data_IF_033868570110
#
_entry.id   IF_033868570110
#
_cell.length_a   1.000
_cell.length_b   1.000
_cell.length_c   1.000
_cell.angle_alpha   90.00
_cell.angle_beta   90.00
_cell.angle_gamma   90.00
#
_symmetry.space_group_name_H-M   'P 1'
#
loop_
_entity.id
_entity.type
_entity.pdbx_description
1 polymer ?
#
# COMPACT_ATOMS: atom_id res chain seq x y z
N UNK A 1 -7.27 63.10 -88.26
CA UNK A 1 -7.14 61.78 -89.36
C UNK A 1 -8.38 61.11 -89.76
N UNK A 2 -8.83 61.30 -90.84
CA UNK A 2 -10.31 60.71 -90.80
C UNK A 2 -10.36 59.38 -91.16
N UNK A 3 -11.66 58.58 -90.44
CA UNK A 3 -11.79 56.70 -90.62
C UNK A 3 -11.18 56.21 -92.31
N UNK A 4 -11.44 57.02 -92.97
CA UNK A 4 -10.99 56.61 -94.38
C UNK A 4 -9.47 56.96 -94.86
N UNK A 5 -9.10 58.03 -94.33
CA UNK A 5 -7.74 58.17 -94.32
C UNK A 5 -6.63 57.26 -93.33
N UNK A 6 -7.19 56.23 -91.90
CA UNK A 6 -7.01 55.53 -90.81
C UNK A 6 -6.93 54.03 -91.64
N UNK A 7 -7.78 53.46 -92.28
CA UNK A 7 -8.17 52.60 -92.82
C UNK A 7 -7.36 52.17 -94.65
N UNK A 8 -7.15 53.53 -95.04
CA UNK A 8 -6.26 53.59 -96.08
C UNK A 8 -4.89 53.36 -95.52
N UNK A 9 -4.70 53.82 -94.49
CA UNK A 9 -3.13 53.64 -94.15
C UNK A 9 -3.03 52.03 -93.79
N UNK A 10 -4.04 51.61 -93.10
CA UNK A 10 -4.17 50.14 -92.82
C UNK A 10 -3.74 49.52 -94.37
N UNK A 11 -4.35 49.56 -94.97
CA UNK A 11 -4.85 48.71 -96.25
C UNK A 11 -3.41 48.92 -97.36
N UNK A 12 -2.78 50.07 -96.92
CA UNK A 12 -1.63 50.91 -97.60
C UNK A 12 -0.51 49.85 -96.97
N UNK A 13 0.12 49.75 -96.09
CA UNK A 13 0.35 49.07 -94.90
C UNK A 13 0.18 47.57 -95.01
N UNK A 14 -0.76 47.01 -95.40
CA UNK A 14 -1.09 45.64 -95.68
C UNK A 14 -0.86 45.54 -97.00
N UNK A 15 -1.23 45.99 -98.36
CA UNK A 15 -0.21 45.75 -99.92
C UNK A 15 1.19 46.42 -99.33
N UNK A 16 1.66 46.66 -98.57
CA UNK A 16 3.27 47.04 -98.58
C UNK A 16 3.87 45.53 -98.20
N UNK A 17 2.71 45.52 -96.90
CA UNK A 17 3.34 44.02 -96.57
C UNK A 17 3.51 42.85 -97.36
N UNK A 18 2.03 42.55 -97.58
CA UNK A 18 1.91 41.50 -98.98
C UNK A 18 3.09 41.86 -99.86
N UNK A 19 3.55 42.64 -100.26
CA UNK A 19 4.47 43.11 -101.33
C UNK A 19 5.86 42.65 -100.65
N UNK A 20 6.07 43.11 -99.48
CA UNK A 20 7.54 42.35 -98.99
C UNK A 20 7.64 41.24 -98.70
N UNK A 21 6.05 40.21 -98.33
CA UNK A 21 6.35 39.17 -98.30
C UNK A 21 5.98 38.18 -99.55
N UNK A 22 5.97 38.66 -100.43
CA UNK A 22 6.35 37.98 -102.00
C UNK A 22 7.52 38.39 -102.18
N UNK A 23 8.03 39.29 -101.83
CA UNK A 23 9.77 38.85 -102.08
C UNK A 23 10.63 38.56 -101.32
N UNK A 24 10.21 38.10 -99.92
CA UNK A 24 10.82 37.14 -98.90
C UNK A 24 10.59 35.78 -99.68
N UNK A 25 9.39 35.84 -100.17
CA UNK A 25 9.15 34.15 -100.92
C UNK A 25 9.37 33.92 -102.05
N UNK A 26 9.91 34.99 -102.86
CA UNK A 26 10.62 34.73 -104.36
C UNK A 26 12.35 34.93 -103.82
N UNK A 27 12.55 35.54 -103.12
CA UNK A 27 13.92 34.80 -102.36
C UNK A 27 14.39 33.40 -101.72
N UNK A 28 13.33 33.40 -100.97
CA UNK A 28 13.15 31.84 -100.64
C UNK A 28 13.20 30.29 -101.86
N UNK A 29 12.18 31.22 -102.66
CA UNK A 29 12.38 29.59 -103.70
C UNK A 29 13.71 30.41 -104.35
N UNK A 30 14.38 31.16 -104.67
CA UNK A 30 14.99 31.23 -105.41
C UNK A 30 16.57 31.51 -105.37
N UNK A 31 16.76 30.87 -103.56
CA UNK A 31 18.28 30.71 -103.11
C UNK A 31 18.62 28.79 -103.17
N UNK A 32 20.15 29.12 -103.87
CA UNK A 32 20.56 27.89 -103.83
C UNK A 32 21.33 27.56 -102.86
N UNK A 33 21.25 26.36 -102.32
CA UNK A 33 22.06 26.10 -101.17
C UNK A 33 23.51 26.81 -100.61
N UNK A 34 23.49 27.59 -99.16
CA UNK A 34 24.76 27.07 -98.33
C UNK A 34 24.60 28.57 -97.47
N UNK A 35 24.38 28.70 -96.24
CA UNK A 35 24.44 29.38 -94.75
C UNK A 35 23.58 30.01 -94.20
N UNK A 36 22.79 29.59 -93.11
CA UNK A 36 22.11 29.88 -92.18
C UNK A 36 22.17 30.53 -91.70
N UNK A 37 22.51 31.74 -91.50
CA UNK A 37 22.53 32.85 -90.81
C UNK A 37 21.85 33.72 -91.49
N UNK A 38 21.41 34.35 -92.85
CA UNK A 38 19.99 35.36 -92.93
C UNK A 38 19.04 35.16 -92.65
N UNK A 39 18.76 33.87 -92.05
CA UNK A 39 17.33 33.31 -92.19
C UNK A 39 16.69 33.78 -91.03
N UNK A 40 17.08 33.57 -90.12
CA UNK A 40 16.60 33.95 -88.36
C UNK A 40 16.88 35.39 -88.08
N UNK A 41 17.38 35.93 -89.13
CA UNK A 41 17.39 37.84 -89.23
C UNK A 41 16.13 38.03 -89.72
N UNK A 42 15.44 37.07 -91.31
CA UNK A 42 14.75 37.73 -91.87
C UNK A 42 13.27 36.96 -90.83
N UNK A 43 13.52 36.29 -90.20
CA UNK A 43 12.24 35.83 -89.42
C UNK A 43 12.28 36.81 -88.46
N UNK A 44 13.22 36.85 -87.30
CA UNK A 44 12.63 37.73 -86.23
C UNK A 44 12.70 39.00 -87.04
N UNK A 45 12.98 39.92 -87.97
CA UNK A 45 12.50 41.27 -88.25
C UNK A 45 10.46 40.95 -88.51
N UNK A 46 10.46 39.64 -89.39
CA UNK A 46 8.85 39.59 -89.76
C UNK A 46 8.22 38.88 -88.11
N UNK A 47 8.65 38.65 -87.39
CA UNK A 47 8.02 38.52 -85.75
C UNK A 47 7.72 39.61 -85.30
N UNK A 48 9.26 40.76 -85.23
CA UNK A 48 8.92 42.17 -85.03
C UNK A 48 7.80 42.59 -85.41
N UNK A 49 7.78 42.71 -86.97
CA UNK A 49 6.79 43.70 -87.53
C UNK A 49 5.36 43.01 -87.39
N UNK A 50 5.34 41.65 -87.28
CA UNK A 50 3.72 41.14 -86.95
C UNK A 50 3.35 41.89 -85.55
N UNK A 51 4.43 41.39 -84.96
CA UNK A 51 4.20 42.06 -83.51
C UNK A 51 3.62 43.73 -83.42
N UNK A 52 4.79 44.58 -84.29
CA UNK A 52 4.38 45.53 -84.30
C UNK A 52 3.08 46.01 -84.84
N UNK A 53 2.89 45.55 -85.99
CA UNK A 53 1.32 45.47 -86.77
C UNK A 53 0.13 44.88 -86.01
N UNK A 54 0.23 43.84 -85.16
CA UNK A 54 -0.75 43.19 -84.55
C UNK A 54 -0.79 44.57 -83.23
N UNK A 55 0.20 45.11 -82.50
CA UNK A 55 0.07 46.05 -81.63
C UNK A 55 -0.28 47.13 -82.45
N UNK A 56 -0.15 47.90 -83.23
CA UNK A 56 -0.80 49.27 -84.18
C UNK A 56 -2.00 48.98 -84.55
N UNK A 57 -2.63 47.49 -85.09
CA UNK A 57 -4.02 47.10 -85.24
C UNK A 57 -4.66 47.26 -83.62
N UNK A 58 -4.10 46.50 -83.03
CA UNK A 58 -4.84 46.56 -81.53
C UNK A 58 -4.55 48.25 -81.24
N UNK A 59 -4.15 49.07 -81.44
CA UNK A 59 -4.00 50.73 -81.19
C UNK A 59 -5.50 50.87 -81.65
N UNK A 60 -4.91 51.07 -83.26
CA UNK A 60 -5.97 51.74 -83.86
C UNK A 60 -7.17 51.21 -83.78
N UNK A 61 -7.73 49.99 -83.22
CA UNK A 61 -8.78 49.56 -83.22
C UNK A 61 -9.68 50.13 -81.78
N UNK A 62 -8.75 49.80 -80.99
CA UNK A 62 -9.34 50.03 -79.87
C UNK A 62 -9.74 51.37 -79.48
N UNK A 63 -8.88 52.40 -79.70
CA UNK A 63 -9.51 53.34 -79.67
C UNK A 63 -11.04 53.57 -80.31
N UNK A 64 -10.90 53.61 -81.70
CA UNK A 64 -12.78 53.53 -82.16
C UNK A 64 -13.40 52.71 -81.40
N UNK A 65 -13.17 51.79 -81.32
CA UNK A 65 -14.32 50.49 -80.48
C UNK A 65 -14.23 51.30 -79.00
N UNK A 66 -13.43 51.71 -78.61
CA UNK A 66 -13.60 52.84 -77.21
C UNK A 66 -14.90 53.52 -77.50
N UNK A 67 -14.15 54.37 -78.12
CA UNK A 67 -15.07 55.45 -79.14
C UNK A 67 -16.61 55.01 -79.62
N UNK A 68 -16.86 54.33 -80.09
CA UNK A 68 -17.97 53.86 -80.33
C UNK A 68 -18.60 52.86 -79.08
N UNK A 69 -18.23 52.26 -78.33
CA UNK A 69 -18.70 51.96 -77.15
C UNK A 69 -19.46 52.85 -76.14
N UNK A 70 -18.56 53.80 -76.09
CA UNK A 70 -18.91 55.02 -75.19
C UNK A 70 -20.14 55.64 -75.78
N UNK A 71 -19.84 56.00 -77.23
CA UNK A 71 -20.84 56.69 -77.80
C UNK A 71 -22.33 55.50 -78.07
N UNK A 72 -22.39 54.26 -77.81
CA UNK A 72 -22.93 53.25 -77.90
C UNK A 72 -23.96 53.24 -76.48
N UNK A 73 -23.22 53.59 -75.49
CA UNK A 73 -23.76 53.80 -74.16
C UNK A 73 -24.74 55.08 -74.21
N UNK A 74 -23.97 56.14 -74.75
CA UNK A 74 -25.18 57.35 -74.72
C UNK A 74 -26.40 57.47 -75.85
N UNK A 75 -26.16 56.52 -76.83
CA UNK A 75 -26.94 56.10 -77.54
C UNK A 75 -28.23 54.83 -77.69
N UNK A 76 -27.89 54.22 -76.27
CA UNK A 76 -28.75 53.38 -75.55
C UNK A 76 -29.93 53.73 -75.35
N UNK A 77 -29.36 55.08 -74.48
CA UNK A 77 -30.63 56.21 -73.66
C UNK A 77 -31.24 56.93 -74.98
N UNK A 78 -30.96 56.71 -75.91
CA UNK A 78 -31.40 57.82 -77.24
C UNK A 78 -32.27 56.95 -77.60
N UNK A 79 -33.46 57.02 -77.44
CA UNK A 79 -34.64 55.81 -78.31
C UNK A 79 -34.44 56.17 -79.91
N UNK A 80 -34.81 55.33 -80.51
CA UNK A 80 -35.75 54.90 -82.11
C UNK A 80 -34.66 55.74 -83.17
N UNK A 81 -33.46 56.11 -83.41
CA UNK A 81 -32.68 55.75 -84.66
C UNK A 81 -32.06 55.44 -85.45
N UNK A 82 -31.84 54.16 -84.56
CA UNK A 82 -30.43 52.79 -85.40
C UNK A 82 -31.00 51.86 -86.50
N UNK A 83 -30.45 51.84 -87.31
CA UNK A 83 -30.89 50.74 -88.09
C UNK A 83 -30.83 48.97 -87.47
N UNK A 84 -31.92 48.52 -87.74
CA UNK A 84 -32.26 47.17 -86.81
C UNK A 84 -30.58 46.28 -86.22
N UNK A 85 -30.00 46.30 -87.37
CA UNK A 85 -29.02 45.18 -87.30
C UNK A 85 -27.75 45.63 -86.54
N UNK A 86 -27.84 46.84 -86.45
CA UNK A 86 -26.60 47.69 -85.84
C UNK A 86 -27.09 47.56 -84.44
N UNK A 87 -28.64 48.34 -84.37
CA UNK A 87 -28.50 48.05 -82.58
C UNK A 87 -28.42 46.52 -82.33
N UNK A 88 -29.09 45.68 -82.12
CA UNK A 88 -28.45 44.41 -82.18
C UNK A 88 -27.29 43.70 -82.09
N UNK A 89 -26.29 44.24 -82.96
CA UNK A 89 -24.89 43.98 -83.06
C UNK A 89 -24.20 45.04 -81.69
N UNK A 90 -24.46 46.32 -81.56
CA UNK A 90 -24.02 47.15 -80.45
C UNK A 90 -24.98 46.19 -78.91
N UNK A 91 -26.28 46.37 -78.68
CA UNK A 91 -26.94 46.10 -77.92
C UNK A 91 -25.90 44.34 -77.26
N UNK A 92 -25.61 43.43 -78.32
CA UNK A 92 -25.54 41.92 -77.33
C UNK A 92 -23.90 42.73 -77.46
N UNK A 93 -23.11 43.26 -77.75
CA UNK A 93 -21.90 43.70 -77.89
C UNK A 93 -21.92 44.28 -76.44
N UNK A 94 -22.52 45.28 -76.32
CA UNK A 94 -22.70 45.77 -74.65
C UNK A 94 -22.89 44.99 -73.71
N UNK A 95 -24.15 43.94 -74.05
CA UNK A 95 -24.41 42.81 -72.77
C UNK A 95 -23.24 41.65 -72.50
N UNK A 96 -22.39 41.61 -73.80
CA UNK A 96 -21.47 40.83 -73.72
C UNK A 96 -20.17 41.08 -72.30
N UNK A 97 -20.10 42.24 -72.89
CA UNK A 97 -19.07 43.34 -71.71
C UNK A 97 -19.37 43.41 -70.28
N UNK A 98 -20.85 44.10 -70.29
CA UNK A 98 -21.56 43.71 -69.13
C UNK A 98 -21.74 42.26 -68.02
N UNK A 99 -21.85 41.28 -68.94
CA UNK A 99 -22.17 40.12 -69.24
C UNK A 99 -20.56 39.26 -68.22
N UNK A 100 -19.23 39.91 -69.25
CA UNK A 100 -17.85 39.32 -68.47
C UNK A 100 -17.86 40.49 -67.40
N UNK A 101 -18.21 41.71 -67.29
CA UNK A 101 -17.66 42.30 -66.21
C UNK A 101 -18.97 41.52 -64.81
N UNK A 102 -20.12 41.24 -65.01
CA UNK A 102 -20.61 40.66 -63.95
C UNK A 102 -20.09 39.09 -63.59
N UNK A 103 -19.67 38.14 -64.37
CA UNK A 103 -18.78 37.03 -64.10
C UNK A 103 -17.53 37.38 -63.56
N UNK A 104 -16.87 38.70 -63.86
CA UNK A 104 -15.55 38.75 -62.65
C UNK A 104 -15.77 39.50 -61.57
N UNK A 105 -17.09 40.18 -61.38
CA UNK A 105 -17.37 40.50 -60.07
C UNK A 105 -17.94 38.54 -59.10
N UNK A 106 -18.70 38.56 -59.83
CA UNK A 106 -18.87 36.81 -58.91
C UNK A 106 -17.90 36.04 -59.46
N UNK A 107 -16.84 35.85 -59.56
CA UNK A 107 -15.58 35.19 -59.46
C UNK A 107 -14.52 36.11 -58.47
N UNK A 108 -14.50 37.42 -58.87
CA UNK A 108 -13.81 37.77 -57.54
C UNK A 108 -14.63 37.74 -55.63
N UNK A 109 -15.96 37.73 -55.88
CA UNK A 109 -16.48 37.60 -54.82
C UNK A 109 -16.24 36.13 -54.10
N UNK A 110 -16.50 35.02 -54.70
CA UNK A 110 -16.50 33.61 -55.04
C UNK A 110 -15.11 33.29 -54.08
N UNK A 111 -13.61 34.01 -54.96
CA UNK A 111 -12.67 33.92 -54.68
C UNK A 111 -12.44 34.54 -53.07
N UNK A 112 -13.05 35.58 -52.85
CA UNK A 112 -12.92 36.42 -51.09
C UNK A 112 -13.34 35.13 -50.40
N UNK A 113 -14.45 35.00 -50.88
CA UNK A 113 -15.41 34.06 -49.84
C UNK A 113 -14.59 32.37 -49.57
N UNK A 114 -13.92 31.93 -50.08
CA UNK A 114 -12.96 31.18 -50.68
C UNK A 114 -12.00 31.24 -49.57
N UNK A 115 -10.99 32.44 -49.79
CA UNK A 115 -10.18 32.60 -48.81
C UNK A 115 -10.48 33.03 -47.57
N UNK A 116 -11.68 32.93 -47.44
CA UNK A 116 -12.02 33.51 -45.49
C UNK A 116 -12.17 32.23 -45.60
N UNK A 117 -12.83 31.13 -45.92
CA UNK A 117 -13.32 30.03 -45.46
C UNK A 117 -11.90 29.04 -45.28
N UNK A 118 -11.05 29.51 -46.24
CA UNK A 118 -9.37 28.87 -46.43
C UNK A 118 -8.80 29.55 -44.62
N UNK A 119 -9.10 30.13 -44.47
CA UNK A 119 -8.81 30.83 -43.55
C UNK A 119 -9.26 30.17 -42.03
N UNK A 120 -10.26 30.33 -41.80
CA UNK A 120 -11.44 29.86 -40.86
C UNK A 120 -10.89 28.57 -40.80
N UNK A 121 -11.22 27.79 -42.02
CA UNK A 121 -10.06 26.28 -41.83
C UNK A 121 -8.43 26.11 -41.24
N UNK A 122 -7.67 26.79 -41.70
CA UNK A 122 -6.37 26.88 -41.05
C UNK A 122 -6.85 27.10 -39.68
N UNK A 123 -7.02 28.23 -38.99
CA UNK A 123 -7.67 28.25 -37.41
C UNK A 123 -8.10 27.24 -36.43
N UNK A 124 -9.24 26.52 -37.33
CA UNK A 124 -9.52 25.70 -36.83
C UNK A 124 -8.91 23.83 -36.72
N UNK A 125 -8.12 24.05 -37.91
CA UNK A 125 -7.32 23.54 -37.82
C UNK A 125 -5.72 23.48 -36.54
N UNK A 126 -5.15 24.16 -36.91
CA UNK A 126 -4.60 25.15 -35.40
C UNK A 126 -5.03 24.38 -34.13
N UNK A 127 -6.29 24.89 -33.57
CA UNK A 127 -6.95 23.92 -32.91
C UNK A 127 -6.81 22.83 -32.10
N UNK A 128 -7.38 22.22 -33.53
CA UNK A 128 -7.08 20.95 -33.63
C UNK A 128 -6.23 19.85 -32.88
N UNK A 129 -4.98 20.46 -33.82
CA UNK A 129 -3.91 20.32 -33.32
C UNK A 129 -3.10 19.95 -32.27
N UNK A 130 -3.80 21.76 -31.40
CA UNK A 130 -3.55 21.79 -30.55
C UNK A 130 -3.78 20.81 -29.25
N UNK A 131 -5.48 20.66 -29.39
CA UNK A 131 -6.22 19.78 -28.67
C UNK A 131 -5.59 18.11 -28.65
N UNK A 132 -4.90 18.10 -29.96
CA UNK A 132 -4.66 16.34 -29.79
C UNK A 132 -3.38 16.43 -29.14
N UNK A 133 -2.45 17.43 -29.11
CA UNK A 133 -1.27 17.45 -28.35
C UNK A 133 -1.77 17.41 -26.65
N UNK A 134 -2.52 17.90 -26.28
CA UNK A 134 -2.90 18.48 -24.93
C UNK A 134 -3.40 16.59 -24.81
N UNK A 135 -4.30 16.32 -25.77
CA UNK A 135 -4.72 14.78 -24.78
C UNK A 135 -4.12 14.21 -25.03
N UNK A 136 -2.83 13.60 -26.26
CA UNK A 136 -1.52 12.56 -25.91
C UNK A 136 -1.00 12.95 -24.50
N UNK A 137 -0.50 14.00 -24.03
CA UNK A 137 0.05 14.22 -23.18
C UNK A 137 -1.17 14.05 -21.74
N UNK A 138 -2.42 14.05 -21.89
CA UNK A 138 -3.45 13.69 -21.00
C UNK A 138 -3.41 12.48 -20.85
N UNK A 139 -3.26 11.72 -22.20
CA UNK A 139 -3.65 10.07 -21.94
C UNK A 139 -2.13 9.55 -21.07
N UNK A 140 -1.29 9.70 -21.54
CA UNK A 140 0.20 9.52 -20.82
C UNK A 140 0.18 9.48 -19.72
N UNK A 141 -0.26 10.90 -18.87
CA UNK A 141 -0.17 11.19 -17.33
C UNK A 141 -1.36 10.02 -16.51
N UNK A 142 -2.46 9.99 -17.17
CA UNK A 142 -3.79 8.85 -16.89
C UNK A 142 -3.57 7.83 -16.82
N UNK A 143 -2.33 7.15 -18.13
CA UNK A 143 -1.96 5.93 -17.80
C UNK A 143 -0.59 5.15 -17.18
N UNK A 144 -0.08 6.39 -16.82
CA UNK A 144 1.15 6.03 -16.00
C UNK A 144 0.29 6.36 -14.49
N UNK A 145 -0.70 7.38 -14.66
CA UNK A 145 -1.53 6.85 -12.94
C UNK A 145 -2.02 5.74 -12.65
N UNK A 146 -2.50 5.53 -13.86
CA UNK A 146 -3.23 4.29 -13.44
C UNK A 146 -2.44 3.02 -13.51
N UNK A 147 -1.07 2.76 -13.97
CA UNK A 147 -0.59 1.55 -13.96
C UNK A 147 0.05 1.69 -12.49
N UNK A 148 0.31 2.75 -11.75
CA UNK A 148 0.49 2.99 -10.64
C UNK A 148 -0.49 2.80 -9.48
N UNK A 149 -1.67 2.87 -9.69
CA UNK A 149 -2.89 2.83 -8.88
C UNK A 149 -2.60 0.52 -8.92
N UNK A 150 -2.58 0.16 -10.35
CA UNK A 150 -2.31 -1.29 -10.61
C UNK A 150 -1.01 -2.15 -9.49
N UNK A 151 -0.47 -1.31 -9.38
CA UNK A 151 0.60 -1.35 -8.26
C UNK A 151 0.30 -1.31 -6.76
N UNK A 152 -0.23 -0.28 -6.65
CA UNK A 152 -0.78 -0.12 -5.17
C UNK A 152 -1.69 -1.13 -4.87
N UNK A 153 -2.62 -1.46 -5.59
CA UNK A 153 -3.44 -2.22 -5.19
C UNK A 153 -2.76 -4.16 -5.44
N UNK A 154 -1.93 -4.11 -6.02
CA UNK A 154 -1.18 -5.36 -5.88
C UNK A 154 -0.29 -5.43 -4.51
N UNK A 155 0.44 -4.07 -4.39
CA UNK A 155 0.91 -3.89 -2.51
C UNK A 155 -0.02 -4.51 -1.48
N UNK A 156 -1.41 -3.85 -1.47
CA UNK A 156 -2.32 -3.90 -0.43
C UNK A 156 -2.76 -4.72 -0.25
N UNK A 157 -3.01 -5.95 -1.32
CA UNK A 157 -2.84 -7.01 -1.92
C UNK A 157 -1.90 -8.25 -1.15
N UNK A 158 -0.95 -8.26 -1.49
CA UNK A 158 0.24 -8.97 -0.60
C UNK A 158 -0.18 -8.03 1.05
N UNK A 159 0.08 -6.87 1.61
CA UNK A 159 0.08 -6.48 2.33
C UNK A 159 -1.52 -6.84 3.50
N UNK A 160 -2.47 -7.34 2.95
CA UNK A 160 -3.97 -8.05 3.71
C UNK A 160 -3.51 -9.75 3.29
N UNK A 161 -2.70 -10.31 2.94
CA UNK A 161 -2.34 -11.69 2.88
C UNK A 161 -1.67 -11.84 3.67
N UNK A 162 -0.80 -11.13 4.50
CA UNK A 162 0.05 -11.34 5.59
C UNK A 162 -0.57 -10.79 6.55
N UNK A 163 -1.22 -10.06 6.90
CA UNK A 163 -2.00 -9.34 7.89
C UNK A 163 -3.07 -10.65 8.02
N UNK A 164 -3.58 -11.81 7.34
CA UNK A 164 -4.39 -12.98 7.38
C UNK A 164 -3.21 -14.19 8.24
N UNK A 165 -2.26 -13.82 7.61
CA UNK A 165 -0.69 -14.94 8.52
C UNK A 165 -0.46 -14.32 9.69
N UNK A 166 -0.24 -13.07 9.90
CA UNK A 166 -0.22 -12.81 11.05
C UNK A 166 -1.29 -13.03 12.57
N UNK A 167 -2.59 -13.10 11.72
CA UNK A 167 -4.05 -13.25 12.49
C UNK A 167 -4.06 -14.51 12.98
N UNK A 168 -3.82 -15.52 11.80
CA UNK A 168 -3.85 -17.05 11.90
C UNK A 168 -3.56 -17.58 13.06
N UNK A 169 -1.90 -17.05 13.60
CA UNK A 169 -1.12 -17.20 13.95
C UNK A 169 -1.44 -16.73 15.75
N UNK A 170 -2.04 -15.57 15.38
CA UNK A 170 -2.34 -15.25 17.08
C UNK A 170 -3.63 -15.68 17.85
N UNK A 171 -4.46 -16.27 16.61
CA UNK A 171 -5.97 -16.98 17.29
C UNK A 171 -5.24 -17.58 18.33
N UNK A 172 -4.72 -18.82 17.75
CA UNK A 172 -4.14 -20.06 18.86
C UNK A 172 -3.60 -20.22 19.82
N UNK A 173 -2.28 -19.05 19.58
CA UNK A 173 -2.03 -18.03 20.95
C UNK A 173 -2.82 -17.92 21.94
N UNK A 174 -3.89 -16.69 21.39
CA UNK A 174 -4.80 -16.18 22.27
C UNK A 174 -6.17 -17.27 23.12
N UNK A 175 -5.93 -18.42 22.18
CA UNK A 175 -6.90 -19.80 22.69
C UNK A 175 -6.10 -20.31 23.81
N UNK A 176 -4.73 -20.61 23.60
CA UNK A 176 -4.21 -21.25 24.58
C UNK A 176 -3.74 -20.49 25.78
N UNK A 177 -3.52 -19.08 25.40
CA UNK A 177 -3.98 -18.60 26.70
C UNK A 177 -4.68 -18.61 27.58
N UNK A 178 -6.00 -18.53 26.79
CA UNK A 178 -7.45 -18.79 27.89
C UNK A 178 -7.30 -20.41 28.37
N UNK A 179 -7.00 -21.48 27.68
CA UNK A 179 -6.64 -22.81 28.33
C UNK A 179 -5.69 -22.33 29.73
N UNK A 180 -4.34 -22.41 29.36
CA UNK A 180 -3.93 -21.79 30.06
C UNK A 180 -4.18 -20.77 31.73
N UNK A 181 -4.91 -19.64 31.76
CA UNK A 181 -5.74 -19.29 32.83
C UNK A 181 -6.67 -20.48 33.56
N UNK A 182 -7.40 -20.72 32.32
CA UNK A 182 -8.12 -22.08 32.96
C UNK A 182 -7.59 -23.21 33.78
N UNK A 183 -6.54 -23.18 33.52
CA UNK A 183 -5.10 -24.09 34.28
C UNK A 183 -4.96 -24.17 35.47
N UNK A 184 -4.50 -22.54 35.31
CA UNK A 184 -4.23 -21.75 37.29
C UNK A 184 -5.08 -21.99 37.65
N UNK A 185 -6.27 -21.72 37.47
CA UNK A 185 -7.66 -21.54 38.45
C UNK A 185 -7.90 -22.91 38.73
N UNK A 186 -7.95 -24.21 38.09
CA UNK A 186 -7.83 -25.42 38.47
C UNK A 186 -6.94 -26.17 39.46
N UNK A 187 -5.59 -25.61 38.66
CA UNK A 187 -4.45 -25.99 39.94
C UNK A 187 -4.63 -25.26 41.07
N UNK A 188 -4.66 -24.09 41.23
CA UNK A 188 -5.05 -23.08 42.38
C UNK A 188 -6.04 -24.06 43.21
N UNK A 189 -7.08 -23.87 42.41
CA UNK A 189 -7.72 -25.12 43.34
C UNK A 189 -7.49 -25.91 44.08
N UNK A 190 -6.84 -26.75 43.60
CA UNK A 190 -6.20 -28.17 43.42
C UNK A 190 -5.08 -28.28 45.08
N UNK A 191 -4.19 -26.97 44.39
CA UNK A 191 -3.37 -26.61 45.88
C UNK A 191 -3.86 -26.48 47.19
N UNK A 192 -4.82 -25.50 46.75
CA UNK A 192 -5.62 -24.95 48.41
C UNK A 192 -6.17 -26.01 49.03
N UNK A 193 -7.23 -27.21 48.20
CA UNK A 193 -7.26 -28.32 48.43
C UNK A 193 -6.17 -29.25 49.71
N UNK A 194 -4.92 -29.91 48.86
CA UNK A 194 -4.05 -29.79 49.48
C UNK A 194 -3.73 -29.77 50.59
N UNK A 195 -3.16 -28.22 50.56
CA UNK A 195 -2.63 -27.25 51.80
C UNK A 195 -3.65 -27.29 52.60
N UNK A 196 -5.11 -27.36 52.28
CA UNK A 196 -6.09 -27.22 53.85
C UNK A 196 -5.67 -28.74 54.48
N UNK A 197 -5.93 -29.83 53.65
CA UNK A 197 -5.08 -31.75 54.54
C UNK A 197 -4.23 -31.39 55.25
N UNK A 198 -2.73 -30.58 54.60
CA UNK A 198 -1.40 -30.52 55.43
C UNK A 198 -2.17 -29.89 56.52
N UNK A 199 -3.06 -28.75 56.37
CA UNK A 199 -2.72 -27.87 57.96
C UNK A 199 -3.97 -28.76 58.85
N UNK A 200 -4.74 -29.64 58.26
CA UNK A 200 -5.35 -30.67 59.22
C UNK A 200 -4.43 -31.82 60.37
N UNK A 201 -3.88 -32.05 59.02
CA UNK A 201 -2.24 -33.29 59.78
C UNK A 201 -1.54 -31.98 60.39
N UNK A 202 -1.56 -30.82 60.15
CA UNK A 202 -0.68 -30.46 61.42
C UNK A 202 -1.05 -29.88 62.48
N UNK A 203 -2.56 -29.88 62.67
CA UNK A 203 -3.61 -30.00 63.74
C UNK A 203 -3.18 -30.96 64.69
N UNK A 204 -3.51 -32.00 63.93
CA UNK A 204 -3.73 -33.12 64.55
C UNK A 204 -2.30 -33.21 65.31
N UNK A 205 -0.55 -33.15 64.14
CA UNK A 205 0.32 -33.79 64.81
C UNK A 205 0.79 -32.66 66.01
N UNK A 206 0.25 -31.47 66.07
CA UNK A 206 0.44 -30.43 67.64
C UNK A 206 -0.41 -30.91 68.71
N UNK A 207 -1.29 -31.71 68.43
CA UNK A 207 -1.98 -32.51 69.38
C UNK A 207 -1.42 -33.60 69.55
N UNK A 208 -1.00 -34.56 69.24
CA UNK A 208 0.00 -35.27 69.80
C UNK A 208 1.15 -34.76 70.40
N UNK A 209 1.86 -33.98 69.78
CA UNK A 209 3.27 -33.42 70.37
C UNK A 209 3.02 -33.16 71.97
N UNK A 210 1.85 -32.17 71.95
CA UNK A 210 1.07 -31.84 73.28
C UNK A 210 0.64 -32.93 74.40
N UNK A 211 0.02 -34.22 73.38
CA UNK A 211 -0.29 -34.95 74.52
C UNK A 211 0.82 -35.86 75.09
N UNK A 212 2.24 -36.07 73.94
CA UNK A 212 3.22 -37.08 74.50
C UNK A 212 4.22 -35.82 75.47
N UNK A 213 4.14 -34.72 75.37
CA UNK A 213 4.34 -33.66 76.60
C UNK A 213 4.14 -33.80 77.52
N UNK A 214 2.57 -34.06 77.70
CA UNK A 214 2.65 -34.38 79.32
C UNK A 214 2.77 -36.12 79.59
N UNK A 215 2.46 -36.70 78.33
CA UNK A 215 2.86 -38.26 78.87
C UNK A 215 4.38 -38.30 79.21
N UNK A 216 5.70 -37.59 78.66
CA UNK A 216 6.95 -37.93 79.42
C UNK A 216 7.02 -37.31 80.54
N UNK A 217 6.35 -35.86 80.62
CA UNK A 217 6.49 -35.39 82.36
C UNK A 217 5.75 -36.01 83.65
N UNK A 218 4.83 -36.84 83.22
CA UNK A 218 4.62 -37.83 84.03
C UNK A 218 5.69 -38.75 84.06
N UNK A 219 5.98 -39.16 83.45
CA UNK A 219 7.11 -40.09 83.07
C UNK A 219 8.44 -40.00 84.20
N UNK A 220 8.70 -38.26 83.86
CA UNK A 220 9.71 -37.78 84.58
C UNK A 220 9.68 -37.64 85.99
N UNK A 221 8.32 -37.25 86.86
CA UNK A 221 7.79 -37.10 88.26
C UNK A 221 7.75 -38.43 88.66
N UNK A 222 7.57 -39.64 88.14
CA UNK A 222 7.74 -41.14 88.13
C UNK A 222 9.08 -41.12 88.46
N UNK A 223 9.49 -41.06 87.64
CA UNK A 223 10.94 -40.87 87.96
C UNK A 223 12.05 -40.62 89.33
N UNK A 224 11.28 -39.23 89.05
CA UNK A 224 11.78 -38.36 90.36
C UNK A 224 11.31 -39.09 91.74
N UNK A 225 10.24 -39.65 91.81
CA UNK A 225 9.57 -40.24 92.89
C UNK A 225 10.82 -41.60 93.12
N UNK A 226 10.93 -42.64 92.16
CA UNK A 226 11.86 -43.70 91.93
C UNK A 226 12.86 -43.05 93.14
N UNK A 227 14.04 -41.93 92.10
CA UNK A 227 14.94 -41.76 92.77
C UNK A 227 15.10 -41.52 94.28
N UNK A 228 13.89 -40.64 94.60
CA UNK A 228 13.75 -40.82 96.37
C UNK A 228 13.32 -41.83 97.35
N UNK A 229 12.95 -42.63 96.96
CA UNK A 229 12.53 -44.08 97.35
C UNK A 229 14.01 -44.97 97.36
N UNK A 230 14.63 -44.77 96.05
CA UNK A 230 16.15 -45.09 96.23
C UNK A 230 16.99 -44.91 97.14
N UNK A 231 16.59 -43.42 97.10
CA UNK A 231 17.83 -42.79 98.56
C UNK A 231 17.21 -42.87 100.04
N UNK A 232 15.78 -43.18 100.22
CA UNK A 232 15.36 -43.88 101.40
C UNK A 232 16.30 -45.28 101.60
N UNK A 233 16.18 -46.50 100.61
CA UNK A 233 16.63 -47.86 100.78
C UNK A 233 18.11 -47.54 100.89
N UNK A 234 18.37 -47.12 100.39
CA UNK A 234 19.95 -46.59 100.46
C UNK A 234 20.70 -46.45 102.10
N UNK A 235 19.52 -44.92 102.74
CA UNK A 235 19.89 -45.02 104.06
C UNK A 235 19.38 -46.20 104.77
N UNK A 236 18.60 -46.94 104.22
CA UNK A 236 17.86 -48.20 105.00
C UNK A 236 19.24 -49.36 105.20
N UNK A 237 20.19 -49.36 104.27
CA UNK A 237 20.85 -50.06 104.08
C UNK A 237 21.97 -50.02 104.73
N UNK A 238 22.35 -48.70 104.88
CA UNK A 238 23.82 -48.03 105.67
C UNK A 238 23.52 -48.16 107.22
N UNK A 239 21.62 -48.02 107.36
CA UNK A 239 21.67 -48.26 108.62
C UNK A 239 21.70 -50.29 109.19
N UNK A 240 21.81 -50.46 108.13
CA UNK A 240 21.57 -52.06 108.26
C UNK A 240 23.06 -52.87 108.86
N UNK A 241 23.82 -51.86 107.37
CA UNK A 241 25.31 -52.52 107.79
C UNK A 241 25.82 -52.20 109.15
N UNK A 242 25.89 -50.53 109.35
CA UNK A 242 25.78 -50.26 110.90
C UNK A 242 25.04 -50.97 111.99
N UNK A 243 23.91 -51.31 112.17
CA UNK A 243 23.29 -52.39 113.18
C UNK A 243 24.29 -53.48 113.45
N UNK A 244 24.40 -54.37 111.97
CA UNK A 244 24.95 -55.81 112.05
C UNK A 244 25.95 -55.54 112.24
N UNK A 245 26.86 -54.51 111.96
CA UNK A 245 28.38 -54.32 112.44
C UNK A 245 28.61 -54.22 114.43
N UNK A 246 27.21 -53.23 114.67
CA UNK A 246 27.28 -53.31 116.65
C UNK A 246 27.08 -54.87 116.54
N UNK A 247 26.30 -55.89 116.20
CA UNK A 247 26.09 -56.56 116.08
C UNK A 247 26.98 -57.46 116.65
N UNK A 248 27.92 -58.32 115.16
CA UNK A 248 28.63 -58.47 115.32
C UNK A 248 30.07 -58.54 116.27
N UNK A 249 30.14 -57.08 116.89
CA UNK A 249 31.17 -56.78 118.02
C UNK A 249 30.57 -57.15 119.37
N UNK A 250 29.35 -57.30 119.50
CA UNK A 250 28.68 -57.53 120.70
C UNK A 250 28.73 -59.02 120.52
N UNK A 251 28.54 -59.86 119.45
CA UNK A 251 28.75 -60.99 119.36
C UNK A 251 29.76 -61.79 119.54
N UNK A 252 30.81 -60.82 118.99
CA UNK A 252 32.70 -61.17 119.45
C UNK A 252 32.98 -61.02 121.41
N UNK A 253 32.32 -60.20 121.72
CA UNK A 253 32.12 -59.34 123.10
C UNK A 253 31.96 -60.54 124.16
N UNK A 254 30.70 -61.44 123.27
CA UNK A 254 29.98 -62.63 124.38
C UNK A 254 30.63 -64.08 124.31
N UNK A 255 32.17 -63.75 123.56
CA UNK A 255 32.73 -65.20 123.10
C UNK A 255 32.39 -66.37 122.52
N UNK A 256 32.56 -67.42 123.23
CA UNK A 256 31.81 -68.39 122.87
C UNK A 256 30.48 -68.89 122.66
N UNK A 257 29.60 -67.96 123.33
CA UNK A 257 28.35 -68.33 123.44
C UNK A 257 27.25 -67.16 122.21
N UNK A 258 28.46 -66.73 121.86
CA UNK A 258 27.85 -65.21 121.04
C UNK A 258 28.34 -65.89 119.40
N UNK A 259 29.11 -67.03 119.63
CA UNK A 259 29.50 -67.50 117.86
C UNK A 259 28.40 -67.97 116.59
N UNK A 260 27.15 -68.05 117.43
CA UNK A 260 25.75 -68.40 116.29
C UNK A 260 25.27 -66.90 115.97
N UNK A 261 25.32 -65.77 116.42
CA UNK A 261 24.98 -64.54 116.68
C UNK A 261 25.99 -63.81 115.63
N UNK A 262 27.35 -63.98 115.68
CA UNK A 262 28.16 -63.35 115.11
C UNK A 262 28.16 -63.86 113.68
N UNK A 263 27.74 -65.07 113.28
CA UNK A 263 27.59 -65.66 112.30
C UNK A 263 26.33 -65.06 111.24
N UNK A 264 25.45 -64.63 112.02
CA UNK A 264 24.60 -64.06 111.99
C UNK A 264 24.82 -62.45 110.98
N UNK A 265 25.21 -61.92 112.09
CA UNK A 265 25.53 -60.93 112.05
C UNK A 265 26.33 -60.35 111.02
N UNK A 266 27.31 -61.04 110.66
CA UNK A 266 27.96 -60.96 109.10
C UNK A 266 27.70 -61.39 107.42
N UNK A 267 26.51 -62.38 108.21
CA UNK A 267 25.41 -62.36 107.08
C UNK A 267 24.51 -61.21 106.75
N UNK A 268 24.46 -60.51 107.52
CA UNK A 268 23.10 -59.97 107.64
C UNK A 268 24.14 -58.36 107.08
N UNK A 269 25.79 -58.08 107.46
CA UNK A 269 26.88 -57.33 107.08
C UNK A 269 26.81 -57.44 105.11
N UNK A 270 27.27 -58.70 105.02
CA UNK A 270 27.13 -58.72 103.74
C UNK A 270 25.82 -58.89 102.95
N UNK A 271 24.95 -59.14 102.92
CA UNK A 271 23.35 -59.09 102.51
C UNK A 271 23.11 -57.25 102.23
N UNK A 272 23.51 -56.53 103.63
CA UNK A 272 23.50 -54.95 103.19
C UNK A 272 24.32 -54.36 102.15
N UNK A 273 25.26 -54.88 102.24
CA UNK A 273 26.59 -54.60 101.49
C UNK A 273 26.21 -55.21 100.09
N UNK A 274 25.48 -56.03 99.57
CA UNK A 274 25.24 -56.46 98.32
C UNK A 274 23.89 -55.76 98.35
N UNK A 275 23.47 -55.28 98.90
CA UNK A 275 22.03 -54.29 98.58
C UNK A 275 22.53 -52.83 98.23
N UNK A 276 23.48 -52.30 98.70
CA UNK A 276 24.12 -50.90 98.81
C UNK A 276 24.59 -51.16 97.54
N UNK A 277 24.73 -52.05 96.40
CA UNK A 277 25.79 -51.78 95.62
C UNK A 277 24.68 -52.24 94.34
N UNK A 278 23.37 -52.94 94.70
CA UNK A 278 22.26 -52.81 93.66
C UNK A 278 22.00 -51.76 94.04
N UNK A 279 21.53 -50.60 94.78
CA UNK A 279 20.77 -49.68 95.00
C UNK A 279 21.59 -48.67 94.61
N UNK A 280 23.20 -48.62 93.96
CA UNK A 280 23.82 -47.46 93.24
C UNK A 280 23.55 -47.95 91.77
N UNK A 281 23.35 -49.20 91.51
CA UNK A 281 23.07 -49.76 90.22
C UNK A 281 22.31 -48.96 89.59
N UNK A 282 20.97 -49.16 90.45
CA UNK A 282 19.51 -48.70 90.09
C UNK A 282 19.52 -47.35 90.18
N UNK A 283 20.00 -46.55 91.07
CA UNK A 283 20.45 -45.23 91.18
C UNK A 283 21.21 -44.27 89.75
N UNK A 284 22.21 -45.23 89.52
CA UNK A 284 22.61 -45.44 87.70
C UNK A 284 21.73 -44.98 86.49
N UNK A 285 20.51 -46.32 86.60
CA UNK A 285 19.68 -46.20 85.80
C UNK A 285 18.71 -45.46 86.07
N UNK A 286 18.20 -45.08 86.81
CA UNK A 286 17.38 -43.63 87.20
C UNK A 286 18.24 -42.58 86.47
N UNK A 287 19.45 -42.42 86.96
CA UNK A 287 20.09 -41.35 86.36
C UNK A 287 20.22 -41.15 84.79
N UNK A 288 20.45 -42.54 84.08
CA UNK A 288 20.73 -42.27 82.62
C UNK A 288 18.93 -42.12 81.96
N UNK A 289 17.84 -42.94 82.38
CA UNK A 289 16.49 -42.51 82.35
C UNK A 289 15.97 -41.06 82.15
N UNK A 290 16.74 -39.95 83.72
CA UNK A 290 16.09 -38.90 83.47
C UNK A 290 16.77 -37.95 82.43
N UNK A 291 18.02 -38.25 82.34
CA UNK A 291 18.91 -37.58 80.90
C UNK A 291 18.19 -37.93 79.51
N UNK A 292 17.68 -39.13 79.30
CA UNK A 292 16.99 -39.57 78.32
C UNK A 292 15.23 -38.87 78.37
N UNK A 293 14.54 -38.79 79.01
CA UNK A 293 13.63 -37.88 79.69
C UNK A 293 13.37 -36.57 79.07
N UNK A 294 14.53 -35.70 79.48
CA UNK A 294 15.51 -34.56 79.51
C UNK A 294 15.11 -34.05 78.22
N UNK A 295 16.40 -35.12 77.07
CA UNK A 295 16.20 -35.07 75.72
C UNK A 295 15.41 -35.63 74.76
N UNK A 296 14.38 -36.18 75.58
CA UNK A 296 13.32 -36.43 74.76
C UNK A 296 12.24 -34.92 74.96
N UNK A 297 12.13 -34.33 75.72
CA UNK A 297 11.49 -32.57 75.92
C UNK A 297 11.70 -31.63 75.36
N UNK A 298 13.07 -31.76 75.18
CA UNK A 298 13.95 -31.34 74.32
C UNK A 298 13.74 -31.72 72.48
N UNK A 299 13.62 -32.67 72.29
CA UNK A 299 13.21 -32.78 70.70
C UNK A 299 11.93 -32.64 70.73
N UNK A 300 10.89 -32.97 71.61
CA UNK A 300 9.37 -32.25 71.52
C UNK A 300 8.86 -31.19 70.88
N UNK A 301 9.70 -30.40 71.72
CA UNK A 301 9.86 -28.86 71.93
C UNK A 301 10.05 -28.60 69.89
N UNK A 302 11.15 -28.99 69.64
CA UNK A 302 11.95 -28.80 68.62
C UNK A 302 10.85 -29.26 67.22
N UNK A 303 10.36 -30.69 67.41
CA UNK A 303 9.14 -30.53 66.90
C UNK A 303 8.33 -29.72 66.62
N UNK A 304 7.74 -28.97 67.86
CA UNK A 304 6.58 -28.00 67.37
C UNK A 304 6.89 -26.87 67.02
N UNK A 305 8.11 -26.44 66.65
CA UNK A 305 9.04 -25.73 66.16
C UNK A 305 8.69 -25.52 64.83
N UNK A 306 8.95 -26.88 64.63
CA UNK A 306 8.83 -27.09 63.05
C UNK A 306 7.83 -27.52 62.49
N UNK A 307 6.73 -27.96 63.25
CA UNK A 307 5.14 -27.64 63.09
C UNK A 307 4.45 -26.03 63.07
N UNK A 308 5.13 -25.26 63.68
CA UNK A 308 5.04 -24.15 63.42
C UNK A 308 5.40 -23.60 61.81
N UNK A 309 6.46 -23.82 61.79
CA UNK A 309 7.82 -23.26 60.62
C UNK A 309 6.18 -23.67 59.06
N UNK A 310 6.22 -25.12 59.08
CA UNK A 310 5.29 -25.08 58.66
C UNK A 310 3.85 -24.80 58.21
N UNK A 311 3.23 -24.95 59.21
CA UNK A 311 2.02 -23.83 58.77
C UNK A 311 2.59 -22.42 58.44
N UNK A 312 3.22 -21.76 58.83
CA UNK A 312 3.31 -20.18 58.47
C UNK A 312 3.89 -20.82 56.80
N UNK A 313 4.38 -21.70 56.15
CA UNK A 313 4.71 -21.75 54.88
C UNK A 313 3.37 -22.07 54.12
N UNK A 314 2.65 -23.19 54.26
CA UNK A 314 1.32 -23.29 54.04
C UNK A 314 0.43 -22.03 53.98
N UNK A 315 0.14 -21.11 54.87
CA UNK A 315 0.07 -19.66 54.58
C UNK A 315 0.41 -18.87 53.50
N UNK A 316 1.48 -18.99 53.56
CA UNK A 316 2.38 -18.20 52.89
C UNK A 316 2.16 -18.75 51.14
N UNK A 317 2.00 -20.38 51.30
CA UNK A 317 1.58 -21.25 49.88
C UNK A 317 0.31 -20.55 49.49
N UNK A 318 -0.84 -20.50 50.51
CA UNK A 318 -2.29 -19.75 50.18
C UNK A 318 -2.08 -18.45 49.15
N UNK A 319 -1.65 -17.78 49.80
CA UNK A 319 -1.67 -16.48 49.51
C UNK A 319 -0.69 -16.70 48.32
N UNK A 320 -0.28 -16.79 47.85
CA UNK A 320 0.73 -17.03 46.35
C UNK A 320 -0.38 -17.76 45.46
N UNK A 321 -0.81 -18.72 46.22
CA UNK A 321 -1.64 -19.47 44.70
C UNK A 321 -3.08 -18.88 44.76
N UNK A 322 -3.22 -17.61 45.47
CA UNK A 322 -4.84 -16.94 45.40
C UNK A 322 -3.80 -15.53 44.31
N UNK A 323 -2.44 -14.75 44.73
CA UNK A 323 -2.07 -13.90 43.77
C UNK A 323 -2.09 -14.46 42.38
N UNK A 324 -1.49 -15.59 42.02
CA UNK A 324 -1.27 -16.63 40.72
C UNK A 324 -3.01 -16.46 39.93
N UNK A 325 -3.83 -16.87 40.78
CA UNK A 325 -5.19 -16.67 39.87
C UNK A 325 -5.90 -15.38 39.71
N UNK A 326 -5.18 -14.32 40.69
CA UNK A 326 -5.46 -13.12 40.40
C UNK A 326 -4.84 -12.06 38.80
N UNK A 327 -3.43 -12.75 38.87
CA UNK A 327 -2.65 -12.11 37.75
C UNK A 327 -3.09 -13.15 36.52
N UNK A 328 -3.87 -14.01 36.80
CA UNK A 328 -4.38 -15.24 35.68
C UNK A 328 -5.68 -14.69 34.81
N UNK A 329 -6.34 -14.38 35.81
CA UNK A 329 -7.59 -13.32 35.86
C UNK A 329 -7.51 -12.08 35.58
N UNK A 330 -6.93 -10.95 35.68
CA UNK A 330 -6.01 -9.71 34.68
C UNK A 330 -5.86 -10.32 33.46
N UNK A 331 -5.24 -11.34 33.08
CA UNK A 331 -5.22 -11.36 31.83
C UNK A 331 -6.06 -11.54 31.18
N UNK A 332 -7.19 -12.60 31.61
CA UNK A 332 -8.42 -12.82 30.70
C UNK A 332 -9.18 -11.93 29.78
N UNK A 333 -9.41 -10.83 30.05
CA UNK A 333 -9.93 -9.71 29.82
C UNK A 333 -9.53 -9.03 27.99
N UNK A 334 -8.04 -8.84 28.09
CA UNK A 334 -7.09 -8.92 27.60
C UNK A 334 -7.18 -9.97 26.47
N UNK A 335 -6.88 -10.60 26.64
CA UNK A 335 -6.97 -11.68 26.01
C UNK A 335 -8.10 -12.17 25.21
N UNK A 336 -9.41 -12.38 25.90
CA UNK A 336 -10.87 -11.71 25.31
C UNK A 336 -11.03 -10.67 24.22
N UNK A 337 -10.60 -9.87 24.50
CA UNK A 337 -10.39 -7.95 23.76
C UNK A 337 -9.73 -8.70 22.38
N UNK A 338 -8.37 -9.63 22.86
CA UNK A 338 -7.10 -9.91 21.69
C UNK A 338 -8.09 -10.87 20.81
N UNK A 339 -9.09 -11.44 21.13
CA UNK A 339 -9.83 -12.91 20.52
C UNK A 339 -10.98 -12.44 19.40
N UNK A 340 -11.92 -10.87 19.81
CA UNK A 340 -12.44 -10.29 19.37
C UNK A 340 -11.84 -9.17 18.07
N UNK A 341 -10.63 -8.73 18.25
CA UNK A 341 -9.92 -7.58 17.66
C UNK A 341 -9.49 -8.55 16.34
N UNK A 342 -8.99 -10.04 16.34
CA UNK A 342 -8.30 -11.30 15.46
C UNK A 342 -9.79 -11.54 14.32
N UNK A 343 -10.91 -11.76 15.17
CA UNK A 343 -12.17 -11.61 14.14
C UNK A 343 -12.78 -10.48 13.41
N UNK A 344 -12.23 -9.52 14.13
CA UNK A 344 -12.40 -8.16 13.52
C UNK A 344 -11.60 -7.76 11.83
N UNK A 345 -10.19 -8.10 12.37
CA UNK A 345 -9.38 -7.95 11.60
C UNK A 345 -9.77 -8.71 10.37
N UNK A 346 -9.68 -10.07 10.44
CA UNK A 346 -10.34 -10.98 9.75
C UNK A 346 -11.29 -10.60 8.54
N UNK A 347 -12.25 -10.28 9.26
CA UNK A 347 -13.72 -9.51 8.38
C UNK A 347 -13.18 -8.09 7.56
N UNK A 348 -12.28 -7.26 8.33
CA UNK A 348 -11.27 -6.47 7.64
C UNK A 348 -11.02 -7.03 6.17
N UNK A 349 -10.37 -7.82 6.24
CA UNK A 349 -9.22 -8.28 5.59
C UNK A 349 -10.16 -8.88 4.64
N UNK A 350 -11.07 -9.64 4.49
CA UNK A 350 -12.01 -10.04 3.73
C UNK A 350 -12.84 -8.32 2.54
N UNK A 351 -13.22 -7.94 3.70
CA UNK A 351 -13.24 -6.35 3.18
C UNK A 351 -12.64 -5.64 1.82
N UNK A 352 -11.45 -6.32 2.65
CA UNK A 352 -10.38 -4.98 1.57
C UNK A 352 -10.27 -6.34 0.37
N UNK A 353 -10.05 -7.82 0.39
CA UNK A 353 -10.03 -8.45 -1.18
C UNK A 353 -11.32 -8.17 -1.76
N UNK A 354 -12.04 -7.94 -1.39
CA UNK A 354 -12.91 -7.45 -2.02
C UNK A 354 -13.44 -6.22 -3.13
N UNK A 355 -12.64 -4.96 -2.24
CA UNK A 355 -12.51 -4.14 -2.58
C UNK A 355 -11.62 -3.77 -3.67
N UNK A 356 -10.21 -4.16 -3.37
CA UNK A 356 -9.06 -4.83 -4.32
C UNK A 356 -9.35 -5.63 -5.11
N UNK A 357 -10.39 -6.23 -5.73
CA UNK A 357 -11.12 -7.09 -6.55
C UNK A 357 -11.98 -6.13 -7.64
N UNK A 358 -12.47 -5.67 -6.73
CA UNK A 358 -13.60 -4.45 -7.69
C UNK A 358 -12.61 -3.37 -8.61
N UNK A 359 -11.94 -2.63 -7.59
CA UNK A 359 -10.68 -1.54 -8.09
C UNK A 359 -9.68 -2.26 -9.08
N UNK A 360 -9.57 -3.37 -9.03
CA UNK A 360 -8.52 -3.90 -10.15
C UNK A 360 -9.12 -4.27 -11.57
N UNK A 361 -10.60 -4.47 -11.60
CA UNK A 361 -11.51 -4.64 -12.68
C UNK A 361 -11.36 -3.44 -12.95
N UNK A 362 -11.87 -2.37 -12.52
CA UNK A 362 -12.37 -0.97 -12.96
C UNK A 362 -10.77 -0.23 -13.06
N UNK A 363 -9.37 -0.78 -12.76
CA UNK A 363 -8.00 -0.25 -13.72
C UNK A 363 -8.11 -1.22 -14.86
N UNK A 364 -8.54 -2.25 -14.97
CA UNK A 364 -8.34 -2.90 -16.25
C UNK A 364 -9.37 -2.50 -17.39
N UNK A 365 -10.26 -2.05 -16.94
CA UNK A 365 -11.57 -1.36 -17.95
C UNK A 365 -11.07 -0.04 -18.17
N UNK A 366 -10.56 0.89 -17.51
CA UNK A 366 -10.15 1.76 -17.77
C UNK A 366 -8.50 2.17 -18.76
N UNK A 367 -7.84 0.99 -18.57
CA UNK A 367 -6.48 0.71 -19.65
C UNK A 367 -7.53 0.48 -20.87
N UNK A 368 -8.07 -0.11 -20.91
CA UNK A 368 -8.55 -0.67 -21.98
C UNK A 368 -9.54 0.55 -22.67
N UNK A 369 -10.34 1.19 -22.04
CA UNK A 369 -10.89 2.42 -22.76
C UNK A 369 -9.75 3.57 -23.14
N UNK A 370 -8.33 3.81 -21.84
CA UNK A 370 -7.46 4.77 -22.84
C UNK A 370 -6.52 4.07 -24.37
N UNK A 371 -6.75 2.91 -24.29
CA UNK A 371 -6.20 2.31 -25.53
C UNK A 371 -6.87 2.22 -26.62
N UNK A 372 -8.45 2.74 -26.89
CA UNK A 372 -9.34 2.56 -27.50
C UNK A 372 -9.52 4.48 -27.97
N UNK A 373 -9.15 5.35 -27.00
CA UNK A 373 -9.52 6.53 -27.24
C UNK A 373 -8.12 7.01 -27.75
N UNK A 374 -6.72 6.51 -27.28
CA UNK A 374 -5.61 6.64 -28.12
C UNK A 374 -5.59 6.12 -29.78
N UNK A 375 -6.05 5.11 -29.98
CA UNK A 375 -6.92 4.75 -31.47
C UNK A 375 -7.72 5.63 -32.54
N UNK A 376 -8.52 6.27 -31.58
CA UNK A 376 -8.99 7.31 -31.86
C UNK A 376 -8.64 8.58 -32.82
N UNK A 377 -7.78 9.04 -31.31
CA UNK A 377 -6.56 9.94 -31.61
C UNK A 377 -5.86 10.03 -32.59
N UNK A 378 -5.11 8.70 -32.98
CA UNK A 378 -4.37 8.32 -34.08
C UNK A 378 -5.41 8.95 -35.79
N UNK A 379 -6.18 8.26 -35.74
CA UNK A 379 -7.07 8.36 -36.55
C UNK A 379 -7.30 9.77 -36.82
N UNK A 380 -8.17 10.59 -35.80
CA UNK A 380 -7.98 12.09 -35.74
C UNK A 380 -6.88 12.60 -36.14
N UNK A 381 -5.49 12.58 -36.07
CA UNK A 381 -4.13 12.77 -36.66
C UNK A 381 -4.60 12.87 -38.43
N UNK A 382 -4.52 11.63 -38.75
CA UNK A 382 -4.56 10.57 -40.08
C UNK A 382 -5.55 11.93 -40.87
N UNK A 383 -6.89 12.46 -40.25
CA UNK A 383 -7.35 12.86 -40.89
C UNK A 383 -7.21 14.32 -41.17
N UNK A 384 -6.41 15.33 -40.32
CA UNK A 384 -6.13 16.21 -39.93
C UNK A 384 -4.90 16.54 -41.09
N UNK A 385 -3.95 15.33 -41.12
CA UNK A 385 -2.92 15.64 -42.35
C UNK A 385 -3.52 15.58 -43.26
N UNK A 386 -4.66 14.61 -43.56
CA UNK A 386 -5.32 14.67 -44.64
C UNK A 386 -5.73 16.30 -45.58
N UNK A 387 -6.62 16.48 -44.60
CA UNK A 387 -7.15 17.74 -44.98
C UNK A 387 -5.90 18.84 -45.20
N UNK A 388 -4.58 18.79 -44.48
CA UNK A 388 -3.53 19.81 -44.98
C UNK A 388 -3.07 19.46 -46.71
N UNK A 389 -3.21 18.81 -47.16
CA UNK A 389 -2.44 18.25 -48.01
C UNK A 389 -3.80 18.97 -49.52
N UNK A 390 -5.68 18.70 -48.58
CA UNK A 390 -6.46 19.36 -49.70
C UNK A 390 -6.27 20.50 -49.57
N UNK A 391 -6.19 21.09 -47.99
CA UNK A 391 -6.33 23.07 -47.83
C UNK A 391 -4.93 23.39 -48.97
N UNK A 392 -3.84 23.10 -49.24
CA UNK A 392 -2.74 23.62 -49.42
C UNK A 392 -3.14 23.44 -51.39
N UNK A 393 -3.93 22.10 -52.03
CA UNK A 393 -3.95 21.84 -53.34
C UNK A 393 -5.58 23.00 -53.31
N UNK A 394 -6.02 23.36 -52.43
CA UNK A 394 -7.64 24.55 -52.75
C UNK A 394 -6.73 25.27 -52.87
N UNK A 395 -5.90 26.24 -52.48
CA UNK A 395 -5.08 27.40 -52.01
C UNK A 395 -4.15 27.57 -53.37
N UNK A 396 -3.35 26.44 -53.98
CA UNK A 396 -2.71 26.84 -55.04
C UNK A 396 -3.35 26.79 -56.27
N UNK A 397 -4.77 25.79 -56.27
CA UNK A 397 -6.33 26.26 -57.19
C UNK A 397 -6.47 27.78 -57.52
N UNK A 398 -6.55 28.30 -56.31
CA UNK A 398 -7.23 29.44 -55.92
C UNK A 398 -6.29 30.43 -56.25
N UNK A 399 -5.24 30.32 -55.88
CA UNK A 399 -4.14 31.35 -56.46
C UNK A 399 -4.08 31.45 -57.71
N UNK A 400 -3.87 29.98 -58.77
CA UNK A 400 -3.83 30.00 -60.34
C UNK A 400 -5.31 30.82 -60.91
N UNK A 401 -6.37 30.75 -60.38
CA UNK A 401 -7.50 30.76 -60.82
C UNK A 401 -7.64 32.15 -60.54
N UNK A 402 -7.18 32.93 -59.54
CA UNK A 402 -6.39 34.64 -59.45
C UNK A 402 -5.71 35.20 -59.93
N UNK A 403 -4.75 34.47 -60.71
CA UNK A 403 -3.33 35.00 -61.84
C UNK A 403 -4.24 34.77 -62.98
N UNK A 404 -4.98 33.87 -63.53
CA UNK A 404 -5.40 33.75 -64.81
C UNK A 404 -6.61 34.93 -65.06
N UNK A 405 -6.94 35.01 -63.66
CA UNK A 405 -8.25 36.41 -63.95
C UNK A 405 -7.47 37.35 -64.07
N UNK A 406 -6.36 38.13 -63.29
CA UNK A 406 -5.73 39.25 -63.46
C UNK A 406 -4.78 39.45 -64.87
N UNK A 407 -4.81 38.33 -65.78
CA UNK A 407 -4.52 37.97 -67.01
C UNK A 407 -5.29 38.74 -67.94
N UNK A 408 -6.64 38.60 -67.55
CA UNK A 408 -7.76 38.56 -68.89
C UNK A 408 -8.36 39.61 -68.77
N UNK A 409 -8.07 40.38 -67.33
CA UNK A 409 -8.25 41.94 -67.74
C UNK A 409 -7.47 43.21 -68.28
#
# INVERSE_FOLDING_TARGET
MNLKTRIALALFFLCVFSVFSLIGFWFYVSSDYATVVPTWAVLTVLSCLLILCTALLAFVAAAPLRKLVSRAEELSDADDSLPGELRTFVTNTLSIHQNRQQVWNIIGEYLNELQSDLNRLDEQRGNLKDIQTEEQQLFQKIGASHREIGKLLNDVSISAREQVDVVSSAGPMLQELMNFIMRVETNATTVNSSLKEVSGQIMEGRELFQSMGSEINNVSQSSMAIQSIVKVIEDISDRIALLSLNASIEAARAGEHGRGFAVVAEEVSKLSEHTALQIKEISGIVGRNRTEIARAIERIKSTENVYNTIDSLVNQAVGLSGENVEKAHANKGPAERGIRLIQQIQQYTEDIANVLKDRGDSTSEFIRNLEQIQDRTEDLRNIAQSADMLMERIRNGAEQTSQALKKLN
#
